data_IF_267728971786
#
_entry.id   IF_267728971786
#
_cell.length_a   1.000
_cell.length_b   1.000
_cell.length_c   1.000
_cell.angle_alpha   90.00
_cell.angle_beta   90.00
_cell.angle_gamma   90.00
#
_symmetry.space_group_name_H-M   'P 1'
#
loop_
_entity.id
_entity.type
_entity.pdbx_description
1 polymer ?
#
# COMPACT_ATOMS: atom_id res chain seq x y z
N UNK A 1 49.54 -10.83 -19.69
CA UNK A 1 49.12 -11.14 -19.77
C UNK A 1 48.21 -10.49 -18.92
N UNK A 2 47.87 -10.20 -18.75
CA UNK A 2 47.00 -10.54 -18.85
C UNK A 2 46.09 -10.11 -18.19
N UNK A 3 45.42 -9.88 -17.77
CA UNK A 3 45.06 -9.79 -17.96
C UNK A 3 43.78 -9.90 -17.08
N UNK A 4 43.15 -9.68 -16.74
CA UNK A 4 42.49 -9.48 -17.01
C UNK A 4 41.95 -9.10 -16.22
N UNK A 5 41.18 -8.37 -16.03
CA UNK A 5 40.61 -8.12 -16.33
C UNK A 5 39.49 -8.29 -15.64
N UNK A 6 39.11 -8.19 -15.34
CA UNK A 6 38.22 -8.44 -14.93
C UNK A 6 37.11 -7.79 -14.78
N UNK A 7 37.23 -7.74 -14.46
CA UNK A 7 36.14 -7.51 -14.20
C UNK A 7 35.36 -7.41 -14.02
N UNK A 8 34.18 -6.98 -13.48
CA UNK A 8 33.94 -7.28 -13.36
C UNK A 8 33.30 -6.90 -13.11
N UNK A 9 32.54 -6.70 -12.76
CA UNK A 9 31.70 -6.78 -12.79
C UNK A 9 30.64 -6.29 -12.16
N UNK A 10 29.90 -5.98 -12.18
CA UNK A 10 29.30 -5.93 -11.59
C UNK A 10 28.77 -5.89 -11.38
N UNK A 11 28.09 -5.51 -11.15
CA UNK A 11 27.52 -5.47 -10.96
C UNK A 11 26.32 -5.75 -10.44
N UNK A 12 26.39 -5.33 -10.23
CA UNK A 12 25.12 -4.48 -9.88
C UNK A 12 24.54 -4.90 -9.84
N UNK A 13 24.01 -4.41 -9.36
CA UNK A 13 22.96 -4.65 -9.64
C UNK A 13 22.16 -4.77 -8.88
N UNK A 14 21.91 -4.16 -8.73
CA UNK A 14 21.27 -3.99 -8.03
C UNK A 14 20.50 -3.88 -7.69
N UNK A 15 20.05 -3.24 -8.34
CA UNK A 15 19.43 -3.15 -8.19
C UNK A 15 18.28 -2.87 -7.49
N UNK A 16 18.22 -3.10 -7.39
CA UNK A 16 16.85 -3.08 -7.11
C UNK A 16 16.35 -3.22 -6.88
N UNK A 17 16.03 -3.72 -6.72
CA UNK A 17 15.21 -3.35 -6.19
C UNK A 17 14.45 -2.69 -5.11
N UNK A 18 14.68 -3.28 -4.91
CA UNK A 18 13.79 -1.81 -3.55
C UNK A 18 12.89 -1.62 -3.91
N UNK A 19 12.06 -1.19 -5.22
CA UNK A 19 11.09 -1.13 -5.14
C UNK A 19 10.37 -1.25 -4.74
N UNK A 20 10.11 -2.98 -4.84
CA UNK A 20 9.37 -3.98 -4.46
C UNK A 20 8.48 -3.32 -2.87
N UNK A 21 9.21 -2.92 -2.25
CA UNK A 21 8.52 -2.16 -0.81
C UNK A 21 7.38 -1.77 -0.90
N UNK A 22 6.67 -1.57 -1.98
CA UNK A 22 5.26 -0.78 -2.08
C UNK A 22 4.35 -1.48 -2.53
N UNK A 23 4.71 -2.64 -2.83
CA UNK A 23 3.37 -3.62 -3.37
C UNK A 23 2.18 -4.86 -1.82
N UNK A 24 2.08 -3.52 -1.01
CA UNK A 24 1.30 -4.23 -0.67
C UNK A 24 0.49 -5.18 0.25
N UNK A 25 -0.79 -5.01 -0.50
CA UNK A 25 -1.77 -6.33 -0.34
C UNK A 25 -1.43 -7.12 -0.84
N UNK A 26 -2.00 -8.41 0.11
CA UNK A 26 -1.65 -9.41 0.51
C UNK A 26 0.26 -9.75 1.47
N UNK A 27 0.83 -8.97 1.61
CA UNK A 27 1.73 -8.92 2.22
C UNK A 27 1.86 -9.40 4.00
N UNK A 28 2.92 -9.85 4.63
CA UNK A 28 2.79 -10.44 6.18
C UNK A 28 2.67 -9.11 6.72
N UNK A 29 2.44 -9.69 8.04
CA UNK A 29 2.71 -8.27 8.94
C UNK A 29 4.22 -7.82 9.01
N UNK A 30 5.08 -8.68 9.30
CA UNK A 30 6.39 -8.14 9.13
C UNK A 30 6.94 -7.53 7.71
N UNK A 31 6.33 -7.67 7.29
CA UNK A 31 6.97 -6.77 5.33
C UNK A 31 6.23 -5.82 5.66
N UNK A 32 4.96 -5.55 6.45
CA UNK A 32 4.11 -4.12 6.33
C UNK A 32 4.93 -3.35 7.36
N UNK A 33 5.28 -4.13 8.96
CA UNK A 33 5.89 -3.00 9.57
C UNK A 33 7.33 -2.31 9.30
N UNK A 34 7.87 -3.40 8.26
CA UNK A 34 9.47 -2.90 7.38
C UNK A 34 8.93 -1.59 6.73
N UNK A 35 8.30 -1.39 5.83
CA UNK A 35 7.67 -1.03 5.05
C UNK A 35 6.68 0.42 5.55
N UNK A 36 5.96 0.45 6.76
CA UNK A 36 5.39 1.27 7.09
C UNK A 36 5.63 2.17 8.46
N UNK A 37 6.56 1.47 9.23
CA UNK A 37 7.81 1.83 10.39
C UNK A 37 6.67 1.80 11.64
N UNK A 38 6.22 2.64 12.30
CA UNK A 38 5.95 2.08 13.71
C UNK A 38 4.49 2.07 14.21
N UNK A 39 4.48 0.94 14.86
CA UNK A 39 2.49 1.15 15.09
C UNK A 39 2.31 1.38 16.20
N UNK A 40 1.50 2.11 15.83
CA UNK A 40 0.79 3.74 16.45
C UNK A 40 -0.37 2.50 17.51
N UNK A 41 -1.11 1.96 16.74
CA UNK A 41 -2.48 1.17 17.26
C UNK A 41 -2.29 -0.47 16.68
N UNK A 42 -3.32 -1.52 17.49
CA UNK A 42 -3.42 -2.48 17.33
C UNK A 42 -4.72 -2.91 17.42
N UNK A 43 -5.88 -3.21 17.03
CA UNK A 43 -6.60 -4.02 17.16
C UNK A 43 -7.15 -5.67 16.57
N UNK A 44 -7.68 -6.23 17.53
CA UNK A 44 -8.51 -7.66 16.93
C UNK A 44 -9.86 -7.29 16.83
N UNK A 45 -10.76 -7.34 16.15
CA UNK A 45 -11.67 -7.33 15.64
C UNK A 45 -12.59 -8.51 15.30
N UNK A 46 -13.99 -8.05 15.64
CA UNK A 46 -14.97 -9.63 16.18
C UNK A 46 -14.67 -10.30 14.65
N UNK A 47 -14.48 -9.55 13.63
CA UNK A 47 -14.46 -11.08 12.74
C UNK A 47 -13.50 -12.01 12.75
N UNK A 48 -12.20 -11.76 13.43
CA UNK A 48 -10.99 -12.13 13.33
C UNK A 48 -10.31 -11.42 12.62
N UNK A 49 -10.46 -10.45 12.22
CA UNK A 49 -8.83 -9.58 11.28
C UNK A 49 -8.35 -8.76 12.61
N UNK A 50 -7.46 -8.24 12.01
CA UNK A 50 -6.49 -7.63 13.29
C UNK A 50 -6.05 -6.35 11.93
N UNK A 51 -6.64 -5.16 12.89
CA UNK A 51 -6.31 -3.54 12.23
C UNK A 51 -5.20 -2.92 13.03
N UNK A 52 -4.52 -2.70 12.04
CA UNK A 52 -2.92 -2.08 12.46
C UNK A 52 -3.03 -1.09 12.19
N UNK A 53 -2.23 0.27 13.01
CA UNK A 53 -2.06 1.75 12.36
C UNK A 53 -0.58 1.79 12.56
N UNK A 54 -0.37 2.32 11.65
CA UNK A 54 1.45 2.79 11.45
C UNK A 54 1.85 4.34 11.28
N UNK A 55 2.42 4.58 11.67
CA UNK A 55 2.88 6.04 11.55
C UNK A 55 4.21 6.26 10.48
N UNK A 56 3.74 6.70 9.72
CA UNK A 56 5.40 6.88 9.05
C UNK A 56 5.73 8.12 7.88
N UNK A 57 6.39 9.19 8.36
CA UNK A 57 6.59 10.52 7.75
C UNK A 57 4.87 11.57 8.07
N UNK A 58 4.58 11.97 6.96
CA UNK A 58 3.20 12.42 7.01
C UNK A 58 2.17 11.75 6.98
N UNK A 59 2.27 10.71 7.30
CA UNK A 59 1.12 9.41 6.45
C UNK A 59 0.46 8.76 7.79
N UNK A 60 -0.61 8.49 8.34
CA UNK A 60 -1.36 7.12 9.00
C UNK A 60 -1.18 5.58 7.65
N UNK A 61 -1.21 5.00 8.14
CA UNK A 61 -1.62 3.73 7.33
C UNK A 61 -2.29 2.72 8.37
N UNK A 62 -3.44 2.03 7.83
CA UNK A 62 -4.40 1.66 8.81
C UNK A 62 -4.48 0.23 7.72
N UNK A 63 -3.93 -0.79 8.11
CA UNK A 63 -3.91 -2.18 7.51
C UNK A 63 -4.77 -3.23 8.01
N UNK A 64 -5.76 -4.05 7.25
CA UNK A 64 -6.36 -5.01 7.78
C UNK A 64 -5.45 -6.46 7.47
N UNK A 65 -5.32 -6.93 8.26
CA UNK A 65 -4.96 -8.39 8.24
C UNK A 65 -6.29 -9.64 8.53
N UNK A 66 -6.26 -10.46 7.20
CA UNK A 66 -6.94 -11.88 7.73
C UNK A 66 -5.70 -12.95 7.27
N UNK A 67 -5.65 -13.76 8.43
CA UNK A 67 -4.62 -15.24 7.88
C UNK A 67 -3.36 -14.46 7.88
N UNK A 68 -2.93 -13.39 7.95
CA UNK A 68 -1.47 -12.85 8.53
C UNK A 68 -1.56 -11.99 7.01
N UNK A 69 -2.44 -11.93 6.26
CA UNK A 69 -1.59 -11.12 5.33
C UNK A 69 -3.10 -9.73 4.62
N UNK A 70 -2.46 -8.92 4.42
CA UNK A 70 -2.70 -7.59 3.96
C UNK A 70 -4.02 -7.73 3.31
N UNK A 71 -4.89 -7.64 3.43
CA UNK A 71 -6.31 -7.63 3.04
C UNK A 71 -7.24 -6.28 2.71
N UNK A 72 -6.85 -4.85 3.41
CA UNK A 72 -7.03 -3.70 2.81
C UNK A 72 -6.41 -3.11 3.62
N UNK A 73 -5.82 -1.91 3.21
CA UNK A 73 -5.16 -0.94 3.42
C UNK A 73 -5.43 0.57 3.41
N UNK A 74 -5.13 1.12 3.85
CA UNK A 74 -6.01 2.86 4.39
C UNK A 74 -4.52 3.59 4.38
N UNK A 75 -4.32 4.89 3.69
CA UNK A 75 -4.13 6.11 4.05
C UNK A 75 -4.39 7.35 3.86
N UNK A 76 -4.16 8.30 4.83
CA UNK A 76 -4.52 9.59 4.98
C UNK A 76 -2.76 9.92 5.43
N UNK A 77 -3.37 11.02 5.83
CA UNK A 77 -2.39 12.26 6.12
C UNK A 77 -3.04 12.38 7.58
N UNK A 78 -1.58 12.19 8.07
CA UNK A 78 -1.75 12.26 9.87
C UNK A 78 -2.41 13.49 10.02
N UNK A 79 -2.02 14.57 9.19
CA UNK A 79 -3.01 15.97 10.04
C UNK A 79 -4.08 15.88 9.32
N UNK A 80 -4.91 14.90 8.99
CA UNK A 80 -6.42 15.40 8.74
C UNK A 80 -6.38 15.84 6.95
N UNK A 81 -5.77 16.37 6.91
CA UNK A 81 -5.87 17.11 5.43
C UNK A 81 -6.17 16.13 3.95
N UNK A 82 -6.74 16.50 2.83
CA UNK A 82 -6.49 15.74 1.63
C UNK A 82 -5.91 15.29 1.19
N UNK A 83 -5.58 13.94 0.61
CA UNK A 83 -4.77 13.84 -0.39
C UNK A 83 -4.58 14.09 -1.87
N UNK A 84 -3.40 14.94 -2.10
CA UNK A 84 -3.10 15.55 -3.76
C UNK A 84 -3.70 14.41 -4.51
N UNK A 85 -3.74 14.59 -5.81
CA UNK A 85 -4.30 13.54 -7.08
C UNK A 85 -2.66 12.94 -6.88
N UNK A 86 -1.49 13.46 -6.88
CA UNK A 86 -0.11 12.62 -6.98
C UNK A 86 -0.38 11.57 -6.34
N UNK A 87 -0.58 11.94 -4.62
CA UNK A 87 -0.20 11.03 -3.56
C UNK A 87 -1.62 9.97 -3.76
N UNK A 88 -2.80 9.83 -4.77
CA UNK A 88 -3.51 8.87 -4.66
C UNK A 88 -3.06 7.93 -5.70
N UNK A 89 -2.85 8.61 -6.96
CA UNK A 89 -1.94 8.40 -7.78
C UNK A 89 -0.78 7.18 -7.45
N UNK A 90 -0.01 7.49 -6.28
CA UNK A 90 0.95 6.76 -6.07
C UNK A 90 0.75 6.01 -5.24
N UNK A 91 -0.64 5.83 -4.58
CA UNK A 91 -0.63 4.69 -2.91
C UNK A 91 -1.31 3.95 -3.99
N UNK A 92 -2.20 3.82 -5.16
CA UNK A 92 -2.93 2.95 -5.92
C UNK A 92 -1.93 2.57 -6.96
N UNK A 93 -0.56 2.84 -7.52
CA UNK A 93 0.31 2.13 -7.93
C UNK A 93 1.36 1.06 -6.78
N UNK A 94 1.35 1.39 -5.33
CA UNK A 94 1.62 1.17 -4.85
C UNK A 94 1.18 -0.62 -4.14
N UNK A 95 -0.18 -0.66 -4.83
CA UNK A 95 -0.65 -1.52 -4.30
C UNK A 95 -1.02 -2.65 -5.50
N UNK A 96 -0.89 -2.25 -6.68
CA UNK A 96 -1.02 -3.43 -8.02
C UNK A 96 -0.39 -2.54 -9.16
N UNK A 97 0.22 -3.73 -9.89
CA UNK A 97 0.88 -3.39 -11.45
C UNK A 97 0.07 -3.42 -12.13
N UNK A 98 -1.42 -3.81 -12.19
CA UNK A 98 -2.69 -3.63 -12.97
C UNK A 98 -2.46 -2.41 -12.90
N UNK A 99 -3.82 -1.52 -14.13
CA UNK A 99 -3.97 -0.23 -14.90
C UNK A 99 -4.85 -0.22 -13.70
N UNK A 100 -5.00 1.12 -13.30
CA UNK A 100 -6.39 1.32 -12.21
C UNK A 100 -6.88 2.66 -13.03
N UNK A 101 -8.54 2.18 -13.18
CA UNK A 101 -9.48 3.32 -13.93
C UNK A 101 -10.45 3.64 -13.01
N UNK A 102 -10.84 4.97 -13.14
CA UNK A 102 -11.95 5.35 -12.68
C UNK A 102 -13.19 4.48 -12.27
N UNK A 103 -13.87 4.31 -11.59
CA UNK A 103 -14.94 3.71 -10.70
C UNK A 103 -16.17 4.35 -10.55
N UNK A 104 -16.21 5.73 -10.70
CA UNK A 104 -17.08 6.59 -9.79
C UNK A 104 -18.33 6.05 -9.56
N UNK A 105 -18.84 5.56 -8.83
CA UNK A 105 -20.40 5.71 -8.48
C UNK A 105 -21.31 6.79 -7.78
N UNK A 106 -22.24 7.57 -8.27
CA UNK A 106 -23.01 8.60 -7.94
C UNK A 106 -21.58 9.75 -7.48
N UNK A 107 -22.30 9.79 -5.43
CA UNK A 107 -20.85 10.87 -5.23
C UNK A 107 -19.37 10.17 -5.09
N UNK A 108 -19.46 9.07 -4.62
CA UNK A 108 -18.44 8.18 -3.98
C UNK A 108 -17.02 8.38 -4.73
N UNK A 109 -16.25 8.47 -4.74
CA UNK A 109 -15.05 8.39 -5.95
C UNK A 109 -14.39 7.30 -5.52
N UNK A 110 -14.21 6.44 -6.67
CA UNK A 110 -14.14 4.73 -6.59
C UNK A 110 -13.14 4.85 -7.62
N UNK A 111 -12.01 3.51 -7.67
CA UNK A 111 -10.92 2.67 -8.77
C UNK A 111 -11.14 1.10 -8.79
N UNK A 112 -10.77 0.83 -9.75
CA UNK A 112 -10.72 -0.47 -9.91
C UNK A 112 -9.34 -0.99 -10.79
N UNK A 113 -8.94 -1.82 -10.42
CA UNK A 113 -7.97 -2.35 -11.33
C UNK A 113 -8.60 -3.39 -13.02
N UNK A 114 -7.75 -2.87 -13.89
CA UNK A 114 -8.28 -3.27 -15.23
C UNK A 114 -8.41 -4.85 -15.07
N UNK A 115 -7.86 -5.55 -14.15
CA UNK A 115 -7.95 -7.09 -14.19
C UNK A 115 -9.30 -7.69 -13.27
N UNK A 116 -9.62 -6.59 -12.20
CA UNK A 116 -10.79 -6.79 -11.45
C UNK A 116 -10.02 -7.34 -9.99
N UNK A 117 -8.65 -7.23 -9.70
CA UNK A 117 -8.34 -7.92 -8.39
C UNK A 117 -8.53 -7.04 -7.17
N UNK A 118 -8.39 -5.95 -7.27
CA UNK A 118 -8.41 -4.64 -6.27
C UNK A 118 -9.57 -3.37 -6.98
N UNK A 119 -9.90 -3.23 -5.81
CA UNK A 119 -10.68 -1.61 -5.52
C UNK A 119 -9.91 -0.65 -4.80
N UNK A 120 -10.64 0.66 -5.07
CA UNK A 120 -10.36 1.79 -3.84
C UNK A 120 -11.14 2.58 -3.91
N UNK A 121 -11.52 3.25 -2.80
CA UNK A 121 -12.50 4.22 -2.52
C UNK A 121 -11.51 5.49 -1.91
N UNK A 122 -11.88 6.80 -2.09
CA UNK A 122 -11.45 7.48 -1.31
C UNK A 122 -12.51 8.69 -1.15
N UNK A 123 -12.36 8.51 0.36
CA UNK A 123 -13.65 9.12 0.87
C UNK A 123 -13.17 9.09 2.61
N UNK A 124 -14.21 9.76 3.53
CA UNK A 124 -13.75 10.37 5.06
C UNK A 124 -13.94 8.64 5.66
N UNK A 125 -12.80 8.49 6.59
CA UNK A 125 -12.51 7.20 7.33
C UNK A 125 -12.50 7.63 8.07
N UNK A 126 -12.95 7.32 9.50
CA UNK A 126 -12.52 7.81 10.88
C UNK A 126 -12.53 9.56 10.94
N UNK A 127 -13.40 10.13 10.66
CA UNK A 127 -13.11 11.57 10.72
C UNK A 127 -11.79 11.72 9.56
N UNK A 128 -11.06 11.09 8.42
CA UNK A 128 -10.39 11.71 7.88
C UNK A 128 -10.24 11.56 6.44
N UNK A 129 -10.25 12.03 5.19
CA UNK A 129 -9.81 12.21 3.98
C UNK A 129 -9.09 10.99 3.86
N UNK A 130 -8.99 9.73 3.47
CA UNK A 130 -8.57 8.50 3.46
C UNK A 130 -8.88 7.54 2.18
N UNK A 131 -7.72 7.25 1.21
CA UNK A 131 -7.52 6.21 0.15
C UNK A 131 -7.78 4.98 0.66
N UNK A 132 -8.36 4.17 0.29
CA UNK A 132 -8.38 2.22 1.18
C UNK A 132 -8.45 1.87 -0.24
N UNK A 133 -7.88 0.69 -0.24
CA UNK A 133 -7.16 -0.13 -1.03
C UNK A 133 -7.64 -1.55 -0.71
N UNK A 134 -8.77 -2.28 -1.48
CA UNK A 134 -8.76 -3.39 -0.67
C UNK A 134 -8.81 -4.91 -1.85
N UNK A 135 -8.69 -5.81 -1.53
CA UNK A 135 -8.29 -6.95 -2.28
C UNK A 135 -9.43 -7.57 -2.80
N UNK A 136 -10.41 -7.70 -3.77
CA UNK A 136 -11.46 -8.38 -4.32
C UNK A 136 -11.41 -10.17 -4.68
N UNK A 137 -10.72 -10.29 -4.48
CA UNK A 137 -10.65 -11.63 -4.76
C UNK A 137 -10.91 -12.93 -3.67
N UNK A 138 -10.90 -12.66 -2.80
CA UNK A 138 -11.43 -13.28 -1.32
C UNK A 138 -13.31 -13.34 -1.39
#
# INVERSE_FOLDING_TARGET
MERMKQSITLVLAFCVIASSAFANLGADSERIEDAYGTIVQRRLRDDGTVSVVYAKDRYLYMVTFANQRSISESYSRANGTDLSEKEITKFLKANSRAKWVPANTGTERRFKTSDGTAEATYGILNGRPALTVRDVRR
#
